data_IF_335182375641
#
_entry.id   IF_335182375641
#
_cell.length_a   1.000
_cell.length_b   1.000
_cell.length_c   1.000
_cell.angle_alpha   90.00
_cell.angle_beta   90.00
_cell.angle_gamma   90.00
#
_symmetry.space_group_name_H-M   'P 1'
#
loop_
_entity.id
_entity.type
_entity.pdbx_description
1 polymer ?
#
# COMPACT_ATOMS: atom_id res chain seq x y z
N UNK A 1 -27.12 8.98 2.26
CA UNK A 1 -26.91 10.15 3.50
C UNK A 1 -27.89 10.65 3.66
N UNK A 2 -27.35 11.39 4.72
CA UNK A 2 -28.67 12.06 5.68
C UNK A 2 -28.29 13.50 5.97
N UNK A 3 -29.70 14.42 6.50
CA UNK A 3 -28.67 15.70 7.09
C UNK A 3 -28.48 15.48 8.34
N UNK A 4 -28.19 16.41 8.94
CA UNK A 4 -28.10 17.04 10.65
C UNK A 4 -29.11 16.70 11.38
N UNK A 5 -30.43 16.64 10.99
CA UNK A 5 -31.54 15.84 11.75
C UNK A 5 -31.86 14.39 11.50
N UNK A 6 -31.07 13.64 10.73
CA UNK A 6 -31.07 12.13 10.49
C UNK A 6 -31.77 11.93 9.42
N UNK A 7 -32.80 13.14 8.42
CA UNK A 7 -33.39 12.57 7.40
C UNK A 7 -32.66 12.08 5.92
N UNK A 8 -32.99 11.03 5.37
CA UNK A 8 -32.87 11.23 4.19
C UNK A 8 -32.80 12.12 2.97
N UNK A 9 -31.81 12.41 2.61
CA UNK A 9 -31.36 13.30 1.57
C UNK A 9 -30.73 13.01 0.34
N UNK A 10 -30.18 11.66 0.16
CA UNK A 10 -29.71 10.37 -1.01
C UNK A 10 -29.49 9.35 -0.56
N UNK A 11 -29.91 8.27 -1.80
CA UNK A 11 -29.86 7.19 -1.30
C UNK A 11 -29.61 6.82 -2.54
N UNK A 12 -28.56 5.56 -3.30
CA UNK A 12 -27.93 5.09 -3.83
C UNK A 12 -27.91 3.34 -3.82
N UNK A 13 -28.53 3.33 -5.15
CA UNK A 13 -28.40 1.39 -4.89
C UNK A 13 -27.64 0.90 -6.10
N UNK A 14 -26.16 -0.18 -5.82
CA UNK A 14 -25.38 -0.71 -6.45
C UNK A 14 -25.39 -2.08 -6.87
N UNK A 15 -24.87 -1.93 -7.71
CA UNK A 15 -24.16 -3.58 -8.46
C UNK A 15 -23.06 -4.18 -7.79
N UNK A 16 -22.98 -5.33 -7.93
CA UNK A 16 -21.95 -5.66 -6.45
C UNK A 16 -20.37 -5.08 -7.08
N UNK A 17 -19.93 -5.02 -8.14
CA UNK A 17 -18.54 -3.53 -8.27
C UNK A 17 -18.59 -2.47 -8.02
N UNK A 18 -19.94 -2.12 -7.37
CA UNK A 18 -19.53 -0.35 -7.09
C UNK A 18 -19.93 0.41 -8.37
N UNK A 19 -20.38 -0.17 -9.25
CA UNK A 19 -21.16 0.64 -10.35
C UNK A 19 -22.77 0.96 -9.48
N UNK A 20 -22.85 2.28 -9.66
CA UNK A 20 -24.16 2.70 -8.97
C UNK A 20 -25.59 2.76 -10.25
N UNK A 21 -26.63 1.86 -9.51
CA UNK A 21 -27.56 1.40 -9.91
C UNK A 21 -28.65 1.96 -10.80
N UNK A 22 -28.89 2.87 -9.46
CA UNK A 22 -29.93 3.83 -9.05
C UNK A 22 -29.74 4.77 -8.25
N UNK A 23 -29.98 5.97 -8.14
CA UNK A 23 -30.14 6.99 -7.12
C UNK A 23 -31.81 7.68 -6.71
N UNK A 24 -31.71 8.28 -5.49
CA UNK A 24 -32.95 8.77 -5.62
C UNK A 24 -31.87 9.64 -4.74
N UNK A 25 -32.58 11.44 -5.48
CA UNK A 25 -32.07 12.59 -4.24
C UNK A 25 -33.27 13.02 -3.83
N UNK A 26 -33.55 13.29 -3.02
CA UNK A 26 -34.61 13.72 -1.85
C UNK A 26 -34.53 15.15 -1.94
N UNK A 27 -33.56 15.76 -1.67
CA UNK A 27 -32.96 17.62 -2.27
C UNK A 27 -32.37 17.56 -3.68
N UNK A 28 -32.17 18.40 -4.51
CA UNK A 28 -31.89 19.13 -5.16
C UNK A 28 -29.80 18.97 -5.24
N UNK A 29 -30.01 19.71 -4.43
CA UNK A 29 -28.79 19.46 -3.69
C UNK A 29 -28.13 18.83 -3.28
N UNK A 30 -28.47 17.66 -3.23
CA UNK A 30 -27.53 16.51 -2.63
C UNK A 30 -26.64 16.07 -3.64
N UNK A 31 -25.58 15.94 -3.53
CA UNK A 31 -24.38 15.41 -4.06
C UNK A 31 -23.81 14.34 -3.42
N UNK A 32 -23.45 13.69 -3.92
CA UNK A 32 -22.62 12.35 -3.75
C UNK A 32 -21.96 11.57 -4.59
N UNK A 33 -20.12 11.89 -4.61
CA UNK A 33 -19.48 11.14 -5.70
C UNK A 33 -18.66 10.20 -5.08
N UNK A 34 -18.87 9.64 -3.82
CA UNK A 34 -18.29 8.43 -2.77
C UNK A 34 -18.89 7.32 -3.94
N UNK A 35 -18.09 6.14 -3.87
CA UNK A 35 -18.81 5.18 -4.62
C UNK A 35 -18.12 3.96 -3.08
N UNK A 36 -17.57 2.52 -3.91
CA UNK A 36 -16.71 1.92 -3.04
C UNK A 36 -15.59 2.54 -2.35
N UNK A 37 -15.27 2.17 -1.44
CA UNK A 37 -14.18 2.86 0.08
C UNK A 37 -12.92 3.47 -1.16
N UNK A 38 -12.69 4.92 -0.43
CA UNK A 38 -11.96 5.71 -1.12
C UNK A 38 -12.17 6.17 -3.01
N UNK A 39 -13.23 5.65 -3.21
CA UNK A 39 -13.15 5.68 -4.35
C UNK A 39 -14.43 7.36 -4.84
N UNK A 40 -14.19 7.94 -5.87
CA UNK A 40 -14.60 9.11 -5.90
C UNK A 40 -15.05 9.07 -7.91
N UNK A 41 -16.40 9.38 -7.80
CA UNK A 41 -17.13 9.34 -9.32
C UNK A 41 -16.87 10.63 -10.09
N UNK A 42 -16.24 10.42 -11.17
CA UNK A 42 -15.67 11.24 -12.45
C UNK A 42 -17.08 11.20 -13.39
N UNK A 43 -18.11 11.75 -13.12
CA UNK A 43 -19.11 12.51 -13.74
C UNK A 43 -18.68 12.35 -15.34
N UNK A 44 -17.06 12.88 -15.67
CA UNK A 44 -17.29 13.08 -17.18
C UNK A 44 -16.78 12.04 -17.85
N UNK A 45 -16.03 10.99 -16.82
CA UNK A 45 -15.71 9.76 -17.92
C UNK A 45 -16.51 8.98 -17.40
N UNK A 46 -16.91 8.97 -16.27
CA UNK A 46 -17.76 7.72 -15.76
C UNK A 46 -17.36 6.50 -15.12
N UNK A 47 -16.23 7.13 -14.99
CA UNK A 47 -14.65 6.25 -14.20
C UNK A 47 -14.88 6.60 -12.50
N UNK A 48 -14.29 5.97 -11.58
CA UNK A 48 -13.94 6.37 -10.42
C UNK A 48 -12.64 6.22 -9.95
N UNK A 49 -11.80 7.54 -9.52
CA UNK A 49 -10.86 7.75 -9.20
C UNK A 49 -10.81 7.37 -7.93
N UNK A 50 -9.63 6.10 -7.32
CA UNK A 50 -8.48 5.76 -6.64
C UNK A 50 -7.40 5.67 -6.48
N UNK A 51 -6.93 7.21 -5.68
CA UNK A 51 -5.61 7.58 -5.57
C UNK A 51 -4.69 7.48 -7.08
N UNK A 52 -4.23 6.30 -6.98
CA UNK A 52 -3.20 6.06 -8.20
C UNK A 52 -3.67 5.52 -9.30
N UNK A 53 -5.22 5.23 -9.37
CA UNK A 53 -5.35 4.18 -10.44
C UNK A 53 -7.13 4.57 -10.96
N UNK A 54 -7.58 4.97 -11.80
CA UNK A 54 -8.93 4.83 -11.65
C UNK A 54 -9.60 3.27 -12.11
N UNK A 55 -10.25 3.44 -11.96
CA UNK A 55 -11.35 2.05 -11.49
C UNK A 55 -12.99 1.98 -12.69
N UNK A 56 -12.73 1.01 -13.46
CA UNK A 56 -14.06 0.84 -14.39
C UNK A 56 -14.90 0.12 -13.71
N UNK A 57 -16.35 0.76 -13.26
CA UNK A 57 -17.18 0.23 -12.10
C UNK A 57 -18.04 -0.81 -13.52
N UNK A 58 -18.11 -0.81 -14.75
CA UNK A 58 -18.69 -1.24 -15.47
C UNK A 58 -18.07 -3.04 -15.95
N UNK A 59 -16.69 -3.17 -15.58
CA UNK A 59 -15.82 -4.16 -15.72
C UNK A 59 -15.19 -4.87 -14.64
N UNK A 60 -15.62 -3.95 -13.26
CA UNK A 60 -15.46 -4.13 -12.08
C UNK A 60 -13.18 -4.50 -11.78
N UNK A 61 -12.64 -3.44 -12.96
CA UNK A 61 -11.30 -3.71 -13.09
C UNK A 61 -10.88 -1.95 -12.80
N UNK A 62 -9.62 -1.70 -12.65
CA UNK A 62 -8.28 -0.61 -13.13
C UNK A 62 -8.79 -0.55 -14.13
N UNK A 63 -8.70 0.48 -15.09
CA UNK A 63 -8.18 0.73 -16.53
C UNK A 63 -6.77 1.23 -17.06
N UNK A 64 -5.94 1.56 -15.85
CA UNK A 64 -4.61 1.72 -15.86
C UNK A 64 -3.91 0.63 -14.84
N UNK A 65 -2.58 0.50 -15.89
CA UNK A 65 -1.97 -0.65 -15.27
C UNK A 65 -1.48 -0.58 -13.77
N UNK A 66 -0.98 -1.09 -12.68
CA UNK A 66 -0.48 -1.23 -11.49
C UNK A 66 1.06 -0.24 -11.70
N UNK A 67 0.37 0.77 -11.14
CA UNK A 67 2.12 1.32 -10.79
C UNK A 67 3.50 0.87 -10.24
N UNK A 68 2.86 -0.35 -9.36
CA UNK A 68 4.20 -1.25 -8.78
C UNK A 68 4.40 -2.51 -9.36
N UNK A 69 3.50 -2.22 -10.95
CA UNK A 69 3.54 -3.61 -11.92
C UNK A 69 3.69 -4.85 -11.36
N UNK A 70 4.10 -5.92 -11.80
CA UNK A 70 4.21 -7.55 -11.42
C UNK A 70 4.08 -7.57 -9.53
N UNK A 71 4.93 -6.79 -9.19
CA UNK A 71 4.83 -6.84 -7.44
C UNK A 71 3.61 -6.45 -7.45
N UNK A 72 2.70 -5.77 -7.71
CA UNK A 72 1.33 -5.91 -7.27
C UNK A 72 0.19 -7.31 -7.62
N UNK A 73 0.93 -7.86 -8.22
CA UNK A 73 0.29 -9.55 -8.87
C UNK A 73 0.48 -9.90 -10.61
N UNK A 74 0.24 -10.73 -11.17
CA UNK A 74 -0.05 -10.87 -12.46
C UNK A 74 -0.76 -10.25 -12.86
N UNK A 75 -2.26 -9.73 -12.68
CA UNK A 75 -3.23 -8.78 -13.16
C UNK A 75 -2.61 -7.15 -12.34
N UNK A 76 -2.41 -6.76 -13.68
CA UNK A 76 -2.20 -5.60 -13.60
C UNK A 76 -3.13 -4.41 -13.33
N UNK A 77 -4.58 -4.78 -13.57
CA UNK A 77 -5.31 -4.25 -13.46
C UNK A 77 -6.47 -4.21 -12.66
N UNK A 78 -6.44 -5.70 -11.63
CA UNK A 78 -7.09 -6.11 -10.68
C UNK A 78 -7.86 -5.41 -9.68
N UNK A 79 -8.93 -5.17 -9.37
CA UNK A 79 -9.41 -4.39 -8.35
C UNK A 79 -9.25 -5.19 -6.52
N UNK A 80 -9.58 -6.35 -6.74
CA UNK A 80 -10.03 -7.39 -5.96
C UNK A 80 -10.23 -8.26 -6.10
N UNK A 81 -10.23 -9.18 -5.46
CA UNK A 81 -11.45 -10.87 -5.81
C UNK A 81 -12.85 -10.60 -5.17
N UNK A 82 -12.97 -9.62 -4.33
CA UNK A 82 -14.66 -9.84 -3.92
C UNK A 82 -14.45 -8.18 -3.25
N UNK A 83 -15.72 -7.20 -4.08
CA UNK A 83 -15.12 -5.98 -3.69
C UNK A 83 -16.18 -5.93 -2.82
N UNK A 84 -16.95 -6.96 -2.05
CA UNK A 84 -17.96 -6.29 -0.93
C UNK A 84 -16.80 -6.66 0.56
N UNK A 85 -15.93 -7.81 0.48
CA UNK A 85 -14.70 -8.03 1.42
C UNK A 85 -13.16 -7.67 1.19
N UNK A 86 -13.17 -6.86 0.43
CA UNK A 86 -11.63 -6.29 -0.42
C UNK A 86 -11.76 -4.76 -0.68
N UNK A 87 -10.72 -4.28 -0.37
CA UNK A 87 -10.83 -2.76 -0.12
C UNK A 87 -9.47 -2.80 -0.96
N UNK A 88 -8.97 -2.06 -2.06
CA UNK A 88 -7.94 -1.61 -2.37
C UNK A 88 -7.87 0.10 -2.06
N UNK A 89 -7.48 0.48 -0.70
CA UNK A 89 -7.63 1.81 -0.70
C UNK A 89 -6.76 2.73 -1.36
N UNK A 90 -5.44 2.36 -1.72
CA UNK A 90 -4.70 3.29 -2.36
C UNK A 90 -4.88 3.10 -4.34
N UNK A 91 -5.34 2.05 -4.68
CA UNK A 91 -5.45 1.07 -5.77
C UNK A 91 -4.05 0.38 -6.11
N UNK A 92 -3.48 0.17 -5.23
CA UNK A 92 -2.76 -0.87 -4.98
C UNK A 92 -2.73 -1.77 -4.03
N UNK A 93 -1.72 -2.83 -4.84
CA UNK A 93 -2.05 -4.10 -3.98
C UNK A 93 -0.91 -4.42 -2.73
N UNK A 94 -1.34 -4.25 -1.52
CA UNK A 94 -0.35 -4.00 -0.26
C UNK A 94 0.54 -5.46 0.09
N UNK A 95 1.51 -5.05 1.06
CA UNK A 95 2.63 -6.05 1.21
C UNK A 95 2.68 -5.66 2.70
N UNK A 96 3.01 -7.30 3.13
CA UNK A 96 3.21 -7.49 4.33
C UNK A 96 4.94 -7.82 4.39
N UNK A 97 5.77 -7.68 5.55
CA UNK A 97 7.08 -7.67 5.23
C UNK A 97 7.04 -8.06 7.15
N UNK A 98 8.22 -9.28 6.89
CA UNK A 98 8.78 -9.89 8.66
C UNK A 98 10.22 -9.67 8.44
N UNK A 99 10.89 -8.86 8.96
CA UNK A 99 12.22 -9.11 9.32
C UNK A 99 12.65 -9.73 10.22
N UNK A 100 13.70 -10.85 10.54
CA UNK A 100 14.04 -11.63 11.08
C UNK A 100 15.65 -11.46 11.19
N UNK A 101 16.03 -11.68 12.65
CA UNK A 101 17.62 -11.78 12.78
C UNK A 101 18.14 -11.97 14.11
N UNK A 102 19.43 -12.34 14.50
CA UNK A 102 20.05 -12.23 15.89
C UNK A 102 19.56 -10.76 16.51
N UNK A 103 19.80 -9.90 15.44
CA UNK A 103 20.27 -8.44 16.48
C UNK A 103 19.02 -7.53 16.25
N UNK A 104 17.67 -8.61 15.63
CA UNK A 104 16.83 -7.82 15.99
C UNK A 104 15.54 -7.18 16.95
N UNK A 105 15.11 -6.42 17.28
CA UNK A 105 14.41 -6.37 19.11
C UNK A 105 13.20 -7.76 18.96
N UNK A 106 13.56 -8.03 20.09
CA UNK A 106 12.26 -9.74 19.99
C UNK A 106 12.32 -10.42 18.73
N UNK A 107 13.78 -10.77 18.12
CA UNK A 107 13.85 -11.58 16.97
C UNK A 107 13.24 -11.42 15.50
N UNK A 108 12.46 -10.72 15.94
CA UNK A 108 10.73 -10.46 14.51
C UNK A 108 10.08 -9.09 14.78
N UNK A 109 10.37 -8.46 13.33
CA UNK A 109 9.51 -7.24 13.19
C UNK A 109 8.35 -7.69 12.23
N UNK A 110 7.59 -6.91 12.17
CA UNK A 110 6.39 -7.09 10.86
C UNK A 110 6.19 -5.58 10.49
N UNK A 111 6.53 -5.41 9.45
CA UNK A 111 6.56 -3.95 8.61
C UNK A 111 5.14 -4.17 7.30
N UNK A 112 3.85 -3.23 7.31
CA UNK A 112 3.16 -3.28 6.36
C UNK A 112 3.43 -2.03 5.73
N UNK A 113 2.94 -1.87 4.13
CA UNK A 113 3.13 -1.20 3.07
C UNK A 113 2.15 0.01 3.39
N UNK A 114 1.85 1.46 3.20
CA UNK A 114 1.39 1.92 3.58
C UNK A 114 -0.04 1.95 3.47
N UNK A 115 -0.55 1.19 1.86
CA UNK A 115 -2.12 0.93 1.32
C UNK A 115 -2.56 -0.16 2.27
N UNK A 116 -1.51 -0.91 3.13
CA UNK A 116 -1.74 -2.11 4.51
C UNK A 116 -2.41 -1.08 5.73
N UNK A 117 -2.33 0.23 6.07
CA UNK A 117 -2.26 0.88 7.34
C UNK A 117 -0.53 1.14 7.86
N UNK A 118 0.62 0.73 7.28
CA UNK A 118 1.53 1.02 7.60
C UNK A 118 1.83 2.36 8.04
N UNK A 119 2.90 3.13 7.94
CA UNK A 119 3.30 4.34 8.61
C UNK A 119 4.56 4.84 7.40
N UNK A 120 5.34 3.31 6.97
CA UNK A 120 6.18 3.89 5.92
C UNK A 120 7.35 3.99 6.75
N UNK A 121 8.61 5.15 6.22
CA UNK A 121 9.62 5.69 7.29
C UNK A 121 9.64 6.45 8.17
N UNK A 122 9.74 6.12 9.39
CA UNK A 122 9.03 7.20 10.63
C UNK A 122 10.56 7.48 11.50
N UNK A 123 11.71 6.52 11.43
CA UNK A 123 12.84 7.02 11.66
C UNK A 123 13.80 7.55 11.12
N UNK A 124 14.50 8.28 12.03
CA UNK A 124 15.60 9.09 10.77
C UNK A 124 16.68 8.93 9.92
N UNK A 125 17.10 8.25 10.83
CA UNK A 125 18.62 7.02 10.43
C UNK A 125 18.12 6.25 9.14
N UNK A 126 16.60 5.65 9.09
CA UNK A 126 16.19 4.64 8.05
C UNK A 126 15.79 5.50 6.74
N UNK A 127 15.33 6.91 7.42
CA UNK A 127 15.15 8.04 6.10
C UNK A 127 16.65 8.40 5.48
N UNK A 128 17.28 8.41 6.03
CA UNK A 128 19.00 8.84 5.49
C UNK A 128 19.05 7.62 4.85
N UNK A 129 19.05 6.13 5.05
CA UNK A 129 19.33 5.01 4.04
C UNK A 129 18.35 4.84 3.21
N UNK A 130 16.82 5.35 2.70
CA UNK A 130 16.66 5.86 1.67
C UNK A 130 16.59 6.93 0.46
N UNK A 131 17.02 7.91 1.73
CA UNK A 131 17.96 8.93 0.71
C UNK A 131 19.13 8.72 0.00
N UNK A 132 19.77 8.23 0.65
CA UNK A 132 20.77 7.74 -0.20
C UNK A 132 21.29 6.64 -1.49
N UNK A 133 19.71 6.38 -1.55
CA UNK A 133 19.66 5.60 -3.02
C UNK A 133 19.28 6.74 -4.21
N UNK A 134 19.97 5.97 -4.86
CA UNK A 134 20.40 6.79 -6.42
C UNK A 134 19.53 6.71 -7.10
N UNK A 135 18.73 8.02 -7.64
CA UNK A 135 17.38 8.26 -8.09
C UNK A 135 16.95 7.59 -9.41
N UNK A 136 18.00 6.64 -10.18
CA UNK A 136 17.54 5.61 -11.43
C UNK A 136 17.53 4.29 -10.61
N UNK A 137 17.49 4.05 -9.70
CA UNK A 137 17.51 3.09 -8.49
C UNK A 137 16.10 3.09 -7.43
N UNK A 138 15.52 4.16 -7.31
CA UNK A 138 14.51 4.89 -6.84
C UNK A 138 13.23 3.94 -7.59
N UNK A 139 12.52 3.48 -6.63
CA UNK A 139 11.31 3.23 -6.71
C UNK A 139 10.35 4.33 -7.56
N UNK A 140 9.12 4.61 -7.91
CA UNK A 140 8.19 5.71 -8.00
C UNK A 140 8.09 6.56 -6.73
N UNK A 141 8.25 8.13 -7.47
CA UNK A 141 8.62 8.92 -5.89
C UNK A 141 7.21 8.47 -5.01
N UNK A 142 6.10 8.52 -5.52
CA UNK A 142 5.24 7.84 -4.55
C UNK A 142 4.94 6.76 -4.18
N UNK A 143 6.49 5.80 -4.51
CA UNK A 143 6.08 4.41 -3.45
C UNK A 143 7.40 4.52 -2.70
N UNK A 144 8.63 5.13 -3.02
CA UNK A 144 9.62 5.23 -2.20
C UNK A 144 9.69 5.79 -0.71
N UNK A 145 9.75 4.58 0.02
CA UNK A 145 10.23 5.18 1.58
C UNK A 145 8.11 4.48 2.04
N UNK A 146 7.40 3.88 1.08
CA UNK A 146 5.88 3.82 1.73
C UNK A 146 5.58 2.05 1.71
N UNK A 147 7.08 1.36 1.03
CA UNK A 147 6.89 0.14 1.33
C UNK A 147 6.49 -0.63 2.60
N UNK A 148 6.72 -1.96 3.12
CA UNK A 148 6.57 -2.89 4.05
C UNK A 148 7.62 -2.69 4.86
N UNK A 149 8.87 -2.52 3.96
CA UNK A 149 10.06 -2.86 4.79
C UNK A 149 10.91 -1.17 5.25
N UNK A 150 10.34 -0.91 4.81
CA UNK A 150 10.44 0.99 4.97
C UNK A 150 9.82 1.22 6.95
N UNK A 151 8.82 0.68 6.49
CA UNK A 151 8.65 0.87 7.99
C UNK A 151 9.11 -0.90 9.22
N UNK A 152 9.00 -2.07 8.58
CA UNK A 152 9.98 -3.00 9.42
C UNK A 152 11.00 -2.36 9.77
N UNK A 153 11.95 -1.84 8.78
CA UNK A 153 13.13 -0.68 9.64
C UNK A 153 13.11 -0.08 10.47
N UNK A 154 12.12 1.00 10.00
CA UNK A 154 11.85 2.51 11.12
C UNK A 154 11.32 1.46 12.81
N UNK A 155 10.24 0.57 13.16
CA UNK A 155 10.24 -0.29 13.72
C UNK A 155 11.22 -0.87 14.08
N UNK A 156 11.94 -1.59 13.82
CA UNK A 156 13.20 -1.75 14.52
C UNK A 156 14.35 -1.21 14.71
N UNK A 157 14.44 0.28 14.47
CA UNK A 157 15.75 1.66 14.42
C UNK A 157 15.00 1.60 15.71
N UNK A 158 13.81 2.12 15.48
CA UNK A 158 13.13 2.58 16.95
C UNK A 158 13.28 1.63 18.31
N UNK A 159 12.71 0.76 18.01
CA UNK A 159 12.78 -0.62 19.04
C UNK A 159 14.68 -0.52 19.94
N UNK A 160 15.59 -0.36 18.94
CA UNK A 160 16.98 -0.65 19.13
C UNK A 160 17.68 0.97 19.57
N UNK A 161 16.80 1.79 19.78
CA UNK A 161 17.76 2.81 20.22
C UNK A 161 18.61 3.65 19.30
N UNK A 162 18.56 3.19 17.44
CA UNK A 162 19.32 3.87 16.90
C UNK A 162 19.75 5.19 16.44
N UNK A 163 20.97 5.58 16.61
CA UNK A 163 20.99 6.97 16.65
C UNK A 163 21.92 7.59 15.05
N UNK A 164 22.52 6.09 14.25
CA UNK A 164 23.25 6.36 13.18
C UNK A 164 23.49 5.17 12.51
N UNK A 165 23.84 5.28 11.32
CA UNK A 165 23.85 4.49 10.09
C UNK A 165 24.79 2.89 10.15
N UNK A 166 26.00 3.36 11.12
CA UNK A 166 26.50 2.24 11.18
C UNK A 166 26.31 1.31 12.83
N UNK A 167 25.21 1.95 13.57
CA UNK A 167 24.25 0.71 14.64
C UNK A 167 23.01 0.39 13.53
N UNK A 168 22.54 1.09 12.58
CA UNK A 168 21.15 0.21 11.85
C UNK A 168 22.22 -0.95 11.14
N UNK A 169 23.38 -0.91 10.86
CA UNK A 169 24.25 -1.95 9.89
C UNK A 169 24.25 -2.87 11.08
N UNK A 170 25.08 -2.74 12.22
CA UNK A 170 25.16 -3.86 13.18
C UNK A 170 23.43 -4.28 13.30
N UNK A 171 22.54 -3.73 14.06
CA UNK A 171 21.36 -4.42 13.82
C UNK A 171 20.82 -4.83 12.91
N UNK A 172 21.20 -4.75 11.73
CA UNK A 172 20.63 -5.55 9.87
C UNK A 172 21.76 -6.57 9.83
N UNK A 173 22.41 -6.63 10.35
CA UNK A 173 23.55 -7.86 10.21
C UNK A 173 22.93 -9.18 10.35
N UNK A 174 23.20 -9.89 9.57
CA UNK A 174 22.78 -11.46 9.60
C UNK A 174 21.20 -11.70 9.59
N UNK A 175 20.17 -10.56 9.14
CA UNK A 175 19.12 -10.62 8.97
C UNK A 175 18.34 -10.93 7.50
N UNK A 176 17.05 -11.08 7.74
CA UNK A 176 16.29 -11.81 6.61
C UNK A 176 15.35 -10.79 6.34
N UNK A 177 14.99 -10.36 5.75
CA UNK A 177 13.46 -9.86 4.91
C UNK A 177 12.73 -10.13 4.19
N UNK A 178 11.29 -10.83 4.82
CA UNK A 178 10.49 -11.73 3.62
C UNK A 178 9.45 -10.73 3.56
N UNK A 179 9.19 -10.33 2.20
CA UNK A 179 7.66 -9.45 1.87
C UNK A 179 6.72 -10.56 1.19
N UNK A 180 5.87 -10.45 1.45
CA UNK A 180 4.48 -11.32 1.15
C UNK A 180 3.25 -10.18 0.69
N UNK A 181 2.00 -10.52 0.11
CA UNK A 181 1.07 -10.13 0.05
C UNK A 181 0.44 -9.93 1.28
N UNK A 182 0.10 -8.90 1.23
CA UNK A 182 -0.99 -8.85 2.64
C UNK A 182 -2.05 -9.53 2.31
N UNK A 183 -2.85 -10.94 2.13
CA UNK A 183 -3.84 -11.13 1.51
C UNK A 183 -3.73 -12.57 2.02
N UNK A 184 -4.90 -13.37 2.43
CA UNK A 184 -4.62 -14.71 2.69
C UNK A 184 -4.43 -15.86 2.26
N UNK A 185 -3.55 -15.30 0.87
CA UNK A 185 -2.83 -16.64 0.48
C UNK A 185 -1.33 -16.21 0.61
N UNK A 186 -1.19 -14.94 0.81
CA UNK A 186 0.35 -14.71 1.41
C UNK A 186 1.27 -15.05 0.23
N UNK A 187 1.11 -14.47 -1.17
CA UNK A 187 2.25 -14.91 -2.17
C UNK A 187 3.47 -14.23 -1.99
N UNK A 188 4.87 -14.71 -2.22
CA UNK A 188 5.91 -14.16 -1.71
C UNK A 188 6.10 -13.07 -2.61
N UNK A 189 6.56 -11.81 -2.49
CA UNK A 189 6.69 -10.14 -3.31
C UNK A 189 8.11 -10.19 -2.99
N UNK A 190 9.18 -9.70 -4.34
CA UNK A 190 10.41 -9.27 -3.83
C UNK A 190 10.46 -7.76 -3.71
N UNK A 191 11.55 -6.88 -2.60
CA UNK A 191 11.02 -5.90 -2.35
C UNK A 191 11.66 -4.93 -3.62
N UNK A 192 10.95 -3.86 -3.71
CA UNK A 192 10.99 -3.25 -4.33
C UNK A 192 12.31 -2.57 -4.79
N UNK A 193 12.54 -2.07 -6.15
CA UNK A 193 14.13 -0.94 -6.54
C UNK A 193 14.54 -0.52 -5.43
N UNK A 194 14.19 0.21 -4.32
CA UNK A 194 14.18 1.12 -3.45
C UNK A 194 14.67 0.34 -2.13
N UNK A 195 13.71 -0.42 -2.26
CA UNK A 195 13.53 -1.43 -0.61
C UNK A 195 15.32 -2.84 -0.89
N UNK A 196 15.48 -3.13 -2.21
CA UNK A 196 16.35 -3.84 -2.64
C UNK A 196 17.72 -3.29 -2.41
N UNK A 197 17.48 -1.79 -2.99
CA UNK A 197 18.90 -1.10 -2.90
C UNK A 197 19.68 -0.84 -1.39
N UNK A 198 18.13 -0.64 -0.48
CA UNK A 198 18.80 -0.34 1.32
C UNK A 198 18.86 -1.95 2.07
N UNK A 199 17.97 -2.68 1.37
CA UNK A 199 18.09 -3.83 2.24
C UNK A 199 19.97 -4.67 1.81
N UNK A 200 20.43 -4.76 0.61
CA UNK A 200 21.66 -4.83 0.07
C UNK A 200 22.62 -4.02 0.57
N UNK A 201 22.30 -2.71 0.91
CA UNK A 201 23.36 -1.82 1.59
C UNK A 201 23.47 -2.10 2.92
N UNK A 202 22.14 -2.25 3.58
CA UNK A 202 22.56 -2.73 5.15
C UNK A 202 23.15 -4.09 5.46
N UNK A 203 23.16 -4.82 4.10
CA UNK A 203 23.45 -6.40 4.64
C UNK A 203 22.26 -7.80 4.68
N UNK A 204 21.52 -7.17 4.55
CA UNK A 204 20.01 -7.90 4.68
C UNK A 204 19.93 -8.78 3.71
N UNK A 205 19.24 -9.75 3.51
CA UNK A 205 18.91 -10.71 2.36
C UNK A 205 17.61 -10.80 2.13
N UNK A 206 17.11 -10.21 0.97
CA UNK A 206 15.68 -10.63 0.68
C UNK A 206 15.26 -11.89 0.69
N UNK A 207 14.29 -12.35 1.50
CA UNK A 207 14.45 -14.07 1.82
C UNK A 207 13.49 -14.04 0.40
N UNK A 208 12.79 -13.53 -0.28
CA UNK A 208 12.65 -13.68 -1.56
C UNK A 208 13.00 -13.33 -2.99
N UNK A 209 14.10 -13.18 -3.13
CA UNK A 209 14.88 -12.64 -3.85
C UNK A 209 15.76 -13.74 -3.99
N UNK A 210 16.00 -14.23 -5.27
CA UNK A 210 16.51 -15.39 -5.75
C UNK A 210 18.13 -14.73 -6.42
#
# INVERSE_FOLDING_TARGET
>A
MTDKDGNLVWFGDYYGWGKLKSETKVTDSAYQPFRLQNQYADRETGLHYNFFRYYEPECGRFINQDPIGLWGGNNFYLYGLNSSVWIDFLGLTGARVTWTGPNVPGGTITGLSTGEGGKGITHPVVQEAYDNVPIDKRSDPRMHGRCAEAEALSKGAEKANVTNMEELRKLAKNSVSTANRNDKKGKPMRACPSCSHVLKNLGIRDGNGG
#
